data_IF_703638778058
#
_entry.id   IF_703638778058
#
_cell.length_a   1.000
_cell.length_b   1.000
_cell.length_c   1.000
_cell.angle_alpha   90.00
_cell.angle_beta   90.00
_cell.angle_gamma   90.00
#
_symmetry.space_group_name_H-M   'P 1'
#
loop_
_entity.id
_entity.type
_entity.pdbx_description
1 polymer ?
#
# COMPACT_ATOMS: atom_id res chain seq x y z
N UNK A 1 17.02 11.66 -4.07
CA UNK A 1 15.79 12.32 -4.18
C UNK A 1 16.07 13.64 -4.78
N UNK A 2 16.17 13.81 -6.19
CA UNK A 2 16.16 15.34 -6.57
C UNK A 2 15.59 16.01 -6.65
N UNK A 3 15.55 17.48 -6.05
CA UNK A 3 14.37 18.19 -5.76
C UNK A 3 14.71 19.52 -6.76
N UNK A 4 13.48 19.99 -6.67
CA UNK A 4 13.10 20.75 -8.31
C UNK A 4 12.08 21.93 -7.95
N UNK A 5 12.25 23.48 -8.10
CA UNK A 5 11.93 24.24 -7.56
C UNK A 5 11.27 24.73 -8.74
N UNK A 6 11.43 24.46 -10.36
CA UNK A 6 10.32 24.82 -11.11
C UNK A 6 9.60 23.66 -12.01
N UNK A 7 8.42 23.80 -11.50
CA UNK A 7 7.18 22.91 -12.59
C UNK A 7 7.38 22.68 -13.30
N UNK A 8 7.96 23.44 -14.55
CA UNK A 8 8.40 23.01 -16.44
C UNK A 8 9.72 21.87 -15.92
N UNK A 9 10.38 21.35 -14.91
CA UNK A 9 11.27 20.31 -14.84
C UNK A 9 10.59 18.87 -15.09
N UNK A 10 9.14 18.75 -14.53
CA UNK A 10 8.51 17.34 -14.61
C UNK A 10 7.91 17.57 -16.09
N UNK A 11 7.88 18.96 -17.38
CA UNK A 11 7.32 18.56 -18.32
C UNK A 11 5.71 18.29 -18.65
N UNK A 12 5.07 17.61 -19.13
CA UNK A 12 3.46 16.98 -19.07
C UNK A 12 3.78 15.92 -18.36
N UNK A 13 2.51 16.19 -17.49
CA UNK A 13 2.80 14.89 -16.45
C UNK A 13 0.90 14.32 -16.68
N UNK A 14 1.07 12.71 -16.67
CA UNK A 14 -0.69 11.81 -16.87
C UNK A 14 -0.56 11.89 -15.17
N UNK A 15 -1.83 12.06 -14.71
CA UNK A 15 -1.99 11.25 -13.72
C UNK A 15 -2.88 10.29 -13.85
N UNK A 16 -2.82 8.65 -13.74
CA UNK A 16 -3.63 7.95 -13.94
C UNK A 16 -4.17 7.46 -12.89
N UNK A 17 -5.64 7.13 -13.23
CA UNK A 17 -6.71 6.90 -12.25
C UNK A 17 -7.59 6.10 -13.07
N UNK A 18 -8.49 5.75 -11.98
CA UNK A 18 -10.02 4.82 -12.26
C UNK A 18 -9.74 3.34 -12.45
N UNK A 19 -9.45 3.08 -14.12
CA UNK A 19 -9.01 2.22 -14.43
C UNK A 19 -10.21 1.06 -13.97
N UNK A 20 -10.16 -0.64 -13.87
CA UNK A 20 -11.09 -1.35 -13.95
C UNK A 20 -11.00 -2.52 -12.59
N UNK A 21 -10.06 -1.92 -11.69
CA UNK A 21 -10.13 -2.93 -10.60
C UNK A 21 -11.51 -2.26 -9.86
N UNK A 22 -11.87 -3.09 -8.04
CA UNK A 22 -12.65 -2.92 -7.18
C UNK A 22 -12.25 -1.86 -6.61
N UNK A 23 -11.79 -1.22 -6.89
CA UNK A 23 -10.70 0.33 -5.67
C UNK A 23 -11.17 1.47 -6.84
N UNK A 24 -11.61 1.42 -8.07
CA UNK A 24 -11.53 2.41 -8.87
C UNK A 24 -12.50 3.68 -8.63
N UNK A 25 -13.27 3.50 -7.75
CA UNK A 25 -13.99 5.12 -7.21
C UNK A 25 -12.79 5.60 -6.42
N UNK A 26 -12.19 4.76 -5.46
CA UNK A 26 -11.22 5.53 -4.58
C UNK A 26 -10.18 6.03 -5.34
N UNK A 27 -9.50 5.59 -6.77
CA UNK A 27 -8.86 5.67 -7.32
C UNK A 27 -9.26 6.94 -8.23
N UNK A 28 -10.49 7.04 -8.69
CA UNK A 28 -11.03 8.30 -9.24
C UNK A 28 -10.43 9.71 -8.30
N UNK A 29 -11.29 9.28 -6.95
CA UNK A 29 -11.37 10.31 -5.56
C UNK A 29 -9.80 10.74 -5.56
N UNK A 30 -8.38 9.89 -4.93
CA UNK A 30 -7.45 9.97 -4.90
C UNK A 30 -6.60 10.94 -6.41
N UNK A 31 -6.85 10.44 -7.44
CA UNK A 31 -6.55 11.24 -8.49
C UNK A 31 -6.79 12.51 -9.26
N UNK A 32 -7.89 12.47 -8.60
CA UNK A 32 -8.53 14.35 -9.13
C UNK A 32 -8.05 15.20 -7.73
N UNK A 33 -7.98 14.56 -6.79
CA UNK A 33 -6.99 15.30 -5.60
C UNK A 33 -5.89 15.57 -6.04
N UNK A 34 -4.91 14.67 -6.42
CA UNK A 34 -3.80 14.88 -6.62
C UNK A 34 -3.69 15.48 -8.39
N UNK A 35 -4.41 15.78 -8.95
CA UNK A 35 -4.38 16.35 -10.49
C UNK A 35 -4.74 17.91 -9.91
N UNK A 36 -5.59 17.78 -8.73
CA UNK A 36 -5.73 19.32 -8.43
C UNK A 36 -4.52 19.78 -7.72
N UNK A 37 -4.11 19.46 -6.55
CA UNK A 37 -2.78 19.95 -5.75
C UNK A 37 -1.50 20.44 -6.95
N UNK A 38 -1.61 18.99 -8.03
CA UNK A 38 -0.11 19.21 -8.74
C UNK A 38 -0.47 20.57 -9.80
N UNK A 39 -1.46 20.77 -10.22
CA UNK A 39 -2.03 21.95 -10.98
C UNK A 39 -2.04 23.59 -10.04
N UNK A 40 -2.00 23.00 -9.09
CA UNK A 40 -2.47 24.57 -7.75
C UNK A 40 -0.74 24.91 -7.85
N UNK A 41 0.02 23.65 -8.18
CA UNK A 41 1.30 24.21 -7.82
C UNK A 41 2.48 24.27 -9.63
N UNK A 42 1.32 24.77 -10.51
CA UNK A 42 1.81 24.99 -12.02
C UNK A 42 2.06 24.16 -12.68
N UNK A 43 2.31 22.69 -12.30
CA UNK A 43 2.32 21.44 -13.16
C UNK A 43 1.46 20.72 -14.29
N UNK A 44 1.73 20.94 -15.55
CA UNK A 44 0.87 20.56 -16.64
C UNK A 44 0.16 19.27 -16.16
N UNK A 45 -0.56 18.84 -15.45
CA UNK A 45 -1.13 18.05 -15.26
C UNK A 45 -2.39 17.26 -15.73
N UNK A 46 -2.77 16.56 -16.29
CA UNK A 46 -3.78 15.80 -16.89
C UNK A 46 -4.33 14.67 -16.17
N UNK A 47 -5.71 14.55 -15.67
CA UNK A 47 -6.04 13.12 -15.58
C UNK A 47 -6.45 11.97 -17.00
N UNK A 48 -6.35 10.67 -16.70
CA UNK A 48 -6.24 9.46 -17.66
C UNK A 48 -6.87 8.51 -16.65
N UNK A 49 -7.69 8.26 -17.35
CA UNK A 49 -8.87 6.98 -16.67
C UNK A 49 -7.99 5.55 -17.72
N UNK A 50 -7.24 4.99 -16.62
CA UNK A 50 -7.50 3.22 -16.70
C UNK A 50 -5.96 3.15 -17.58
N UNK A 51 -5.15 2.32 -17.70
CA UNK A 51 -3.93 1.93 -18.47
C UNK A 51 -4.06 2.39 -20.07
N UNK A 52 -5.42 1.34 -20.74
CA UNK A 52 -5.29 1.58 -21.87
C UNK A 52 -5.14 2.93 -22.45
N UNK A 53 -6.01 4.00 -22.30
CA UNK A 53 -5.83 5.39 -22.63
C UNK A 53 -4.67 5.55 -22.45
N UNK A 54 -3.95 5.40 -21.33
CA UNK A 54 -2.89 5.90 -20.76
C UNK A 54 -1.35 5.94 -21.58
N UNK A 55 -1.69 4.16 -22.42
CA UNK A 55 -0.32 4.23 -23.23
C UNK A 55 -0.76 4.38 -24.56
N UNK A 56 -1.77 4.61 -25.36
CA UNK A 56 -2.33 5.45 -25.92
C UNK A 56 -1.42 6.60 -26.21
N UNK A 57 -1.99 7.33 -25.25
CA UNK A 57 -1.22 8.88 -25.13
C UNK A 57 0.08 9.24 -25.22
N UNK A 58 0.51 8.19 -24.04
CA UNK A 58 2.44 8.30 -24.10
C UNK A 58 2.84 7.50 -25.29
N UNK A 59 2.45 6.80 -26.28
CA UNK A 59 2.77 6.18 -28.03
C UNK A 59 2.47 7.57 -28.14
N UNK A 60 2.01 8.27 -28.07
CA UNK A 60 1.55 9.79 -29.15
C UNK A 60 2.51 10.80 -28.81
N UNK A 61 3.34 10.14 -27.75
CA UNK A 61 3.95 11.31 -27.14
C UNK A 61 3.48 12.67 -26.46
N UNK A 62 2.13 12.12 -26.31
CA UNK A 62 1.55 13.35 -24.90
C UNK A 62 2.09 13.67 -23.62
N UNK A 63 2.77 12.72 -23.32
CA UNK A 63 3.09 12.99 -21.93
C UNK A 63 4.66 12.42 -21.33
N UNK A 64 5.39 13.33 -20.59
CA UNK A 64 7.06 12.96 -20.13
C UNK A 64 6.98 12.44 -19.11
N UNK A 65 5.93 11.91 -18.45
CA UNK A 65 5.72 11.35 -17.19
C UNK A 65 4.47 11.11 -16.55
N UNK A 66 4.58 9.60 -15.48
CA UNK A 66 3.13 9.66 -15.27
C UNK A 66 3.38 9.41 -13.48
N UNK A 67 2.33 10.48 -13.27
CA UNK A 67 1.75 9.93 -11.69
C UNK A 67 0.96 8.92 -11.75
N UNK A 68 1.27 7.75 -11.13
CA UNK A 68 0.51 6.35 -10.76
C UNK A 68 -0.37 6.33 -9.41
N UNK A 69 -1.76 6.86 -9.85
CA UNK A 69 -2.31 6.43 -8.62
C UNK A 69 -3.75 5.26 -8.59
N UNK A 70 -3.54 4.60 -9.95
CA UNK A 70 -4.44 3.33 -10.08
C UNK A 70 -4.01 2.77 -8.66
N UNK A 71 -5.42 1.85 -8.22
CA UNK A 71 -5.49 0.76 -7.00
C UNK A 71 -5.48 -0.42 -7.26
N UNK A 72 -4.93 -1.29 -6.93
CA UNK A 72 -5.20 -2.41 -7.32
C UNK A 72 -4.89 -3.21 -8.81
N UNK A 73 -4.91 -4.50 -9.16
CA UNK A 73 -4.73 -5.32 -10.26
C UNK A 73 -3.19 -4.43 -10.77
N UNK A 74 -3.60 -4.02 -12.53
CA UNK A 74 -2.53 -3.82 -13.21
C UNK A 74 -1.69 -2.06 -12.83
N UNK A 75 -2.42 -1.76 -11.67
CA UNK A 75 -1.69 -0.30 -11.73
C UNK A 75 -0.62 -0.56 -9.93
N UNK A 76 -0.72 -1.78 -9.40
CA UNK A 76 0.13 -2.01 -8.48
C UNK A 76 0.80 -3.32 -8.89
N UNK A 77 0.37 -4.20 -9.79
CA UNK A 77 1.29 -5.63 -9.91
C UNK A 77 2.24 -5.98 -10.93
N UNK A 78 3.09 -4.26 -11.03
CA UNK A 78 4.22 -4.74 -12.16
C UNK A 78 3.84 -4.21 -13.54
N UNK A 79 2.60 -4.61 -14.39
CA UNK A 79 2.15 -4.54 -15.68
C UNK A 79 2.27 -3.28 -15.74
N UNK A 80 1.51 -2.16 -15.47
CA UNK A 80 1.58 -1.04 -15.66
C UNK A 80 3.00 -0.20 -16.12
N UNK A 81 4.21 -0.94 -14.75
CA UNK A 81 5.49 -0.45 -14.40
C UNK A 81 6.18 -0.87 -15.72
N UNK A 82 5.96 -2.35 -16.36
CA UNK A 82 6.56 -2.89 -17.33
C UNK A 82 6.44 -2.15 -18.12
N UNK A 83 5.19 -2.11 -18.83
CA UNK A 83 4.97 -1.50 -19.99
C UNK A 83 5.48 -0.09 -19.97
N UNK A 84 5.81 0.94 -19.26
CA UNK A 84 6.23 2.37 -19.10
C UNK A 84 7.77 2.35 -18.72
N UNK A 85 7.97 1.57 -18.27
CA UNK A 85 9.36 1.01 -18.23
C UNK A 85 9.89 1.04 -19.77
N UNK A 86 9.14 -0.07 -20.35
CA UNK A 86 9.20 -0.52 -21.82
C UNK A 86 9.66 0.54 -23.12
N UNK A 87 8.68 1.74 -22.44
CA UNK A 87 8.48 2.65 -23.14
C UNK A 87 9.57 4.34 -23.09
N UNK A 88 10.40 3.99 -22.00
CA UNK A 88 11.33 4.82 -20.96
C UNK A 88 10.40 6.12 -20.36
N UNK A 89 9.48 5.74 -20.33
CA UNK A 89 8.68 6.76 -19.67
C UNK A 89 8.72 6.63 -18.21
N UNK A 90 9.02 7.57 -17.21
CA UNK A 90 9.37 8.31 -15.93
C UNK A 90 8.34 8.16 -15.07
N UNK A 91 8.09 7.14 -13.89
CA UNK A 91 6.74 7.51 -13.27
C UNK A 91 6.72 7.39 -11.79
N UNK A 92 5.66 7.57 -10.93
CA UNK A 92 6.35 7.35 -9.77
C UNK A 92 5.55 6.36 -8.91
N UNK A 93 6.25 5.79 -8.00
CA UNK A 93 6.74 4.71 -7.46
C UNK A 93 7.20 3.86 -7.35
N UNK A 94 7.07 2.15 -7.32
CA UNK A 94 8.09 1.12 -7.38
C UNK A 94 7.82 0.77 -8.85
N UNK A 95 8.75 0.44 -9.20
CA UNK A 95 9.21 -0.46 -10.43
C UNK A 95 8.49 -1.90 -10.53
N UNK A 96 8.45 -2.80 -11.73
CA UNK A 96 7.85 -4.03 -11.82
C UNK A 96 8.34 -4.65 -10.60
N UNK A 97 9.51 -4.94 -10.10
CA UNK A 97 9.58 -5.96 -9.08
C UNK A 97 8.83 -5.67 -7.66
N UNK A 98 9.63 -4.60 -7.39
CA UNK A 98 8.78 -4.16 -5.98
C UNK A 98 7.55 -3.73 -5.97
N UNK A 99 6.63 -3.31 -7.25
CA UNK A 99 4.69 -3.81 -7.30
C UNK A 99 4.45 -4.65 -7.18
N UNK A 100 5.05 -6.22 -7.95
CA UNK A 100 4.53 -7.25 -7.98
C UNK A 100 4.98 -7.88 -6.92
N UNK A 101 5.92 -8.02 -6.16
CA UNK A 101 6.35 -8.54 -5.02
C UNK A 101 5.41 -8.13 -3.62
N UNK A 102 5.07 -6.52 -3.72
CA UNK A 102 4.52 -5.80 -2.59
C UNK A 102 3.00 -6.49 -2.75
N UNK A 103 2.27 -6.35 -3.48
CA UNK A 103 0.70 -6.70 -4.23
C UNK A 103 0.89 -8.49 -3.78
N UNK A 104 1.51 -9.38 -4.14
CA UNK A 104 1.68 -10.68 -3.63
C UNK A 104 1.95 -10.85 -2.23
N UNK A 105 1.06 -11.25 -0.85
CA UNK A 105 1.36 -10.98 0.08
C UNK A 105 2.48 -12.58 0.91
N UNK A 106 1.94 -13.80 -0.17
CA UNK A 106 2.63 -14.46 0.17
C UNK A 106 3.71 -14.06 0.02
N UNK A 107 4.42 -14.05 -1.52
CA UNK A 107 5.85 -13.48 -1.85
C UNK A 107 6.11 -12.49 -1.13
N UNK A 108 5.76 -11.18 -0.61
CA UNK A 108 6.41 -10.60 0.27
C UNK A 108 6.44 -10.59 1.68
N UNK A 109 5.62 -11.80 2.60
CA UNK A 109 6.20 -12.68 3.57
C UNK A 109 7.09 -13.74 3.21
N UNK A 110 7.79 -14.26 2.30
CA UNK A 110 8.45 -15.06 2.21
C UNK A 110 9.76 -14.47 1.79
N UNK A 111 9.92 -12.85 1.20
CA UNK A 111 11.07 -12.45 1.20
C UNK A 111 11.31 -12.00 2.96
N UNK A 112 10.33 -11.44 3.44
CA UNK A 112 10.31 -10.78 4.86
C UNK A 112 11.17 -12.08 6.08
N UNK A 113 10.49 -13.34 5.78
CA UNK A 113 11.14 -14.57 6.30
C UNK A 113 12.40 -14.52 6.49
N UNK A 114 12.97 -14.50 4.72
CA UNK A 114 13.77 -14.89 4.52
C UNK A 114 14.82 -14.19 4.96
N UNK A 115 14.83 -12.67 5.23
CA UNK A 115 15.44 -11.75 6.18
C UNK A 115 15.24 -11.26 7.13
N UNK A 116 14.89 -12.69 8.11
CA UNK A 116 14.53 -12.48 9.62
C UNK A 116 13.55 -10.90 10.08
N UNK A 117 12.36 -10.48 9.00
CA UNK A 117 12.13 -9.47 9.17
C UNK A 117 10.50 -10.28 9.84
N UNK A 118 10.17 -9.12 10.67
CA UNK A 118 8.97 -10.04 11.72
C UNK A 118 7.62 -9.75 10.80
N UNK A 119 7.16 -10.96 10.71
CA UNK A 119 5.54 -10.97 9.73
C UNK A 119 5.11 -12.13 10.42
N UNK A 120 3.79 -12.03 10.59
CA UNK A 120 2.93 -13.44 11.53
C UNK A 120 3.78 -14.51 10.62
N UNK A 121 2.95 -16.15 11.35
CA UNK A 121 3.47 -17.08 11.13
C UNK A 121 2.29 -17.56 9.81
N UNK A 122 2.67 -17.93 8.57
CA UNK A 122 1.79 -17.75 7.68
C UNK A 122 1.61 -19.16 7.02
N UNK A 123 0.90 -20.02 6.04
CA UNK A 123 0.65 -20.85 5.00
C UNK A 123 0.07 -20.07 3.82
N UNK A 124 0.96 -20.81 2.84
CA UNK A 124 0.31 -20.35 1.18
C UNK A 124 -0.88 -21.69 1.35
N UNK A 125 -2.15 -21.33 0.64
CA UNK A 125 -3.07 -22.29 0.11
C UNK A 125 -2.94 -22.14 -1.02
N UNK A 126 -2.60 -22.94 -2.22
CA UNK A 126 -2.66 -23.19 -3.28
C UNK A 126 -4.23 -24.40 -3.38
N UNK A 127 -4.36 -23.97 -4.74
CA UNK A 127 -5.79 -24.23 -5.18
C UNK A 127 -6.00 -26.23 -4.59
N UNK A 128 -6.76 -26.44 -4.04
CA UNK A 128 -6.77 -28.01 -3.55
C UNK A 128 -5.72 -28.23 -1.93
N UNK A 129 -5.53 -27.30 -1.62
CA UNK A 129 -4.43 -27.35 -0.27
C UNK A 129 -5.34 -28.04 0.79
N UNK A 130 -4.77 -29.11 1.75
CA UNK A 130 -5.94 -29.28 2.85
C UNK A 130 -5.48 -27.81 4.14
N UNK A 131 -6.62 -27.20 3.99
CA UNK A 131 -6.53 -26.23 4.56
C UNK A 131 -6.98 -26.96 6.22
N UNK A 132 -7.14 -28.07 6.66
CA UNK A 132 -7.29 -27.97 8.01
C UNK A 132 -5.81 -28.29 8.52
N UNK A 133 -5.46 -29.22 7.29
CA UNK A 133 -3.70 -29.41 7.88
C UNK A 133 -3.01 -28.58 8.11
N UNK A 134 -3.25 -27.06 6.64
CA UNK A 134 -2.57 -25.87 7.24
C UNK A 134 -2.83 -24.89 8.68
N UNK A 135 -4.46 -24.98 9.18
CA UNK A 135 -4.96 -24.63 9.99
C UNK A 135 -4.19 -24.74 11.34
N UNK A 136 -4.12 -26.54 11.40
CA UNK A 136 -3.46 -27.22 12.56
C UNK A 136 -2.18 -27.05 12.65
N UNK A 137 -1.24 -26.45 11.59
CA UNK A 137 0.02 -26.00 11.73
C UNK A 137 0.52 -24.37 12.09
N UNK A 138 -0.36 -24.05 12.05
CA UNK A 138 -0.40 -22.41 12.08
C UNK A 138 -1.16 -22.39 13.91
N UNK A 139 -2.42 -23.16 13.99
CA UNK A 139 -3.38 -22.59 15.41
C UNK A 139 -3.98 -21.50 15.12
N UNK A 140 -5.09 -21.84 16.47
CA UNK A 140 -6.35 -20.87 16.11
C UNK A 140 -5.71 -19.51 17.36
N UNK A 141 -6.33 -18.75 17.36
CA UNK A 141 -7.10 -17.77 15.98
C UNK A 141 -6.07 -17.82 15.04
N UNK A 142 -6.87 -17.29 13.73
CA UNK A 142 -5.97 -17.11 12.67
C UNK A 142 -6.83 -16.08 11.60
N UNK A 143 -6.09 -16.19 10.55
CA UNK A 143 -6.50 -14.98 9.45
C UNK A 143 -6.66 -16.13 7.94
N UNK A 144 -7.77 -15.82 7.72
CA UNK A 144 -7.85 -16.31 5.85
C UNK A 144 -8.19 -15.13 4.76
N UNK A 145 -7.34 -14.88 4.03
CA UNK A 145 -7.10 -14.10 2.94
C UNK A 145 -7.25 -14.40 1.78
N UNK A 146 -7.45 -13.35 0.65
CA UNK A 146 -6.86 -13.67 -0.84
C UNK A 146 -5.62 -13.02 -0.95
N UNK A 147 -4.39 -13.78 -1.10
CA UNK A 147 -3.19 -13.16 -1.35
C UNK A 147 -2.69 -11.84 -2.35
N UNK A 148 -3.76 -11.57 -3.06
CA UNK A 148 -4.22 -10.18 -4.36
C UNK A 148 -4.59 -9.12 -3.97
N UNK A 149 -5.99 -9.28 -2.88
CA UNK A 149 -7.12 -8.28 -2.94
C UNK A 149 -6.57 -7.47 -1.98
N UNK A 150 -6.75 -6.04 -2.13
CA UNK A 150 -6.49 -5.21 -1.49
C UNK A 150 -7.73 -4.54 -0.27
N UNK A 151 -7.89 -3.27 0.36
CA UNK A 151 -8.74 -3.02 1.07
C UNK A 151 -9.47 -4.40 1.94
N UNK A 152 -8.70 -5.09 2.93
CA UNK A 152 -9.25 -6.12 3.42
C UNK A 152 -10.82 -6.73 2.54
N UNK A 153 -10.59 -6.63 1.41
CA UNK A 153 -11.74 -8.04 0.95
C UNK A 153 -11.63 -9.42 0.75
N UNK A 154 -12.52 -9.75 1.13
CA UNK A 154 -12.49 -11.32 1.35
C UNK A 154 -11.64 -11.83 2.70
N UNK A 155 -11.59 -11.02 3.68
CA UNK A 155 -10.74 -11.54 4.86
C UNK A 155 -11.52 -11.67 5.97
N UNK A 156 -11.15 -12.88 6.67
CA UNK A 156 -12.08 -13.56 7.93
C UNK A 156 -11.21 -14.22 9.19
N UNK A 157 -11.46 -13.39 9.92
CA UNK A 157 -10.65 -13.87 11.42
C UNK A 157 -11.67 -15.09 11.64
N UNK A 158 -10.53 -16.37 12.16
CA UNK A 158 -11.18 -17.78 12.46
C UNK A 158 -10.40 -18.21 13.72
N UNK A 159 -11.64 -18.06 14.92
CA UNK A 159 -11.13 -18.49 16.19
C UNK A 159 -11.45 -20.13 16.36
N UNK A 160 -12.03 -20.80 15.74
CA UNK A 160 -11.90 -22.20 15.76
C UNK A 160 -12.51 -22.79 14.50
N UNK A 161 -12.34 -23.63 14.44
CA UNK A 161 -11.88 -25.20 13.35
C UNK A 161 -13.68 -24.96 12.47
N UNK A 162 -14.77 -24.99 13.38
CA UNK A 162 -16.05 -24.90 12.53
C UNK A 162 -15.80 -23.83 11.88
N UNK A 163 -15.82 -22.61 12.17
CA UNK A 163 -15.81 -21.87 11.07
C UNK A 163 -14.86 -21.77 9.88
N UNK A 164 -14.04 -22.51 9.98
CA UNK A 164 -12.95 -22.62 8.71
C UNK A 164 -13.24 -22.57 7.42
N UNK A 165 -14.23 -23.17 6.91
CA UNK A 165 -14.25 -24.10 6.02
C UNK A 165 -15.44 -22.52 5.08
N UNK A 166 -15.98 -21.84 5.67
CA UNK A 166 -16.80 -20.94 5.46
C UNK A 166 -15.74 -19.43 5.00
N UNK A 167 -14.43 -19.35 5.48
CA UNK A 167 -13.20 -18.10 5.55
C UNK A 167 -12.82 -18.81 4.23
N UNK A 168 -12.72 -19.84 3.82
CA UNK A 168 -12.00 -20.36 2.65
C UNK A 168 -12.86 -19.81 1.76
N UNK A 169 -13.89 -20.48 1.87
CA UNK A 169 -14.83 -20.25 0.21
C UNK A 169 -15.45 -18.79 -0.14
N UNK A 170 -15.18 -18.04 1.03
CA UNK A 170 -15.32 -16.49 0.97
C UNK A 170 -14.53 -15.76 0.36
N UNK A 171 -13.14 -16.19 0.65
CA UNK A 171 -11.41 -16.36 0.23
C UNK A 171 -11.67 -16.28 -1.43
N UNK A 172 -11.94 -17.97 -1.80
CA UNK A 172 -12.33 -18.11 -2.79
C UNK A 172 -12.81 -17.39 -3.90
N UNK A 173 -13.62 -16.70 -3.45
CA UNK A 173 -14.67 -15.93 -4.98
C UNK A 173 -13.44 -14.80 -5.38
N UNK A 174 -12.44 -14.55 -4.95
CA UNK A 174 -10.93 -13.90 -5.56
C UNK A 174 -10.00 -14.63 -6.03
N UNK A 175 -9.44 -14.09 -7.36
CA UNK A 175 -8.58 -15.08 -7.56
C UNK A 175 -7.12 -15.09 -6.87
N UNK A 176 -6.46 -15.74 -7.39
CA UNK A 176 -5.01 -16.46 -6.85
C UNK A 176 -5.37 -17.04 -5.62
N UNK A 177 -4.08 -17.43 -4.95
CA UNK A 177 -3.78 -18.40 -3.98
C UNK A 177 -4.25 -17.69 -2.35
N UNK A 178 -4.72 -18.40 -1.30
CA UNK A 178 -5.52 -17.29 -0.12
C UNK A 178 -3.64 -18.03 0.25
N UNK A 179 -4.00 -16.63 1.63
CA UNK A 179 -3.24 -17.06 2.55
C UNK A 179 -3.56 -17.27 4.02
N UNK A 180 -3.15 -17.85 4.48
CA UNK A 180 -3.96 -18.23 6.12
C UNK A 180 -2.68 -17.58 7.09
N UNK A 181 -2.54 -16.77 7.79
CA UNK A 181 -1.97 -16.55 9.40
C UNK A 181 -2.28 -16.75 10.38
N UNK A 182 -1.24 -16.69 11.63
CA UNK A 182 -1.50 -16.09 12.79
C UNK A 182 -2.77 -14.78 12.82
N UNK A 183 -3.86 -14.83 13.93
CA UNK A 183 -4.21 -13.59 13.86
C UNK A 183 -3.18 -12.66 15.44
N UNK A 184 -2.50 -12.04 14.66
CA UNK A 184 -2.42 -10.54 15.70
C UNK A 184 -3.24 -10.23 16.62
N UNK A 185 -3.43 -9.65 17.60
CA UNK A 185 -4.00 -9.40 18.60
C UNK A 185 -3.46 -8.37 19.48
N UNK A 186 -3.81 -7.03 19.19
CA UNK A 186 -3.42 -5.77 20.28
C UNK A 186 -4.21 -5.51 21.38
N UNK A 187 -4.04 -4.69 22.06
CA UNK A 187 -4.59 -4.12 23.07
C UNK A 187 -5.50 -2.59 22.72
N UNK A 188 -5.86 -1.94 23.93
CA UNK A 188 -6.55 -0.97 23.68
C UNK A 188 -5.51 -0.23 24.02
N UNK A 189 -4.43 -0.09 24.79
CA UNK A 189 -3.25 0.96 25.28
C UNK A 189 -2.29 0.63 23.71
N UNK A 190 -1.12 -0.16 23.84
CA UNK A 190 -0.07 0.17 22.58
C UNK A 190 -0.34 -1.06 21.36
N UNK A 191 -0.92 -2.40 21.49
CA UNK A 191 -1.55 -3.07 19.79
C UNK A 191 -2.21 -2.60 19.74
N UNK A 192 -1.90 -3.43 18.75
CA UNK A 192 -3.13 -2.87 17.22
C UNK A 192 -2.89 -3.00 15.95
N UNK A 193 -3.62 -1.87 15.21
CA UNK A 193 -3.14 -1.60 13.77
C UNK A 193 -2.38 -0.66 13.62
N UNK A 194 -1.18 -0.23 13.08
CA UNK A 194 -0.56 1.11 12.87
C UNK A 194 0.09 0.79 11.02
N UNK A 195 0.57 1.71 10.83
CA UNK A 195 0.83 2.04 9.42
C UNK A 195 2.28 3.23 9.16
N UNK A 196 3.09 2.72 8.21
CA UNK A 196 4.26 3.75 8.04
C UNK A 196 4.49 4.75 6.77
N UNK A 197 3.93 5.73 6.37
CA UNK A 197 4.53 6.18 4.99
C UNK A 197 5.73 6.37 4.86
N UNK A 198 6.37 6.51 3.70
CA UNK A 198 7.53 6.19 3.42
C UNK A 198 7.75 6.99 2.03
N UNK A 199 8.35 8.22 1.76
CA UNK A 199 8.63 9.12 0.56
C UNK A 199 10.41 9.04 0.22
N UNK A 200 10.42 8.59 -0.83
CA UNK A 200 12.03 7.94 -1.31
C UNK A 200 12.53 7.43 -0.13
N UNK A 201 13.31 8.40 0.81
CA UNK A 201 14.00 7.29 1.97
C UNK A 201 13.84 8.26 3.01
N UNK A 202 12.44 8.90 3.31
CA UNK A 202 12.08 9.89 4.49
C UNK A 202 10.86 8.86 4.89
N UNK A 203 10.84 8.63 6.44
CA UNK A 203 10.13 7.54 6.76
C UNK A 203 9.36 8.72 8.01
N UNK A 204 7.64 8.36 7.37
CA UNK A 204 7.11 9.80 7.71
C UNK A 204 6.42 9.24 9.12
N UNK A 205 6.03 10.06 10.54
CA UNK A 205 5.57 9.45 11.75
C UNK A 205 4.12 8.24 11.50
N UNK A 206 4.52 7.46 12.14
CA UNK A 206 3.22 5.98 12.30
C UNK A 206 2.15 6.54 12.92
N UNK A 207 0.98 6.20 11.92
CA UNK A 207 -0.12 6.47 12.38
C UNK A 207 -1.18 4.88 13.12
N UNK A 208 -1.58 5.17 14.06
CA UNK A 208 -1.71 4.27 14.96
C UNK A 208 -3.30 4.29 14.88
N UNK A 209 -4.26 3.69 13.95
CA UNK A 209 -5.51 3.38 13.46
C UNK A 209 -6.44 2.19 14.49
N UNK A 210 -7.84 3.27 15.14
CA UNK A 210 -8.62 2.96 16.16
C UNK A 210 -9.57 2.73 15.55
N UNK A 211 -9.84 1.78 14.86
CA UNK A 211 -11.56 2.09 14.28
C UNK A 211 -12.57 1.31 15.71
N UNK A 212 -13.42 1.80 15.36
CA UNK A 212 -15.00 1.79 16.55
C UNK A 212 -15.21 0.27 16.44
N UNK A 213 -15.16 -0.37 15.21
CA UNK A 213 -15.68 -2.25 14.97
C UNK A 213 -14.25 -2.94 15.39
N UNK A 214 -14.71 -4.32 15.15
CA UNK A 214 -13.40 -5.23 15.72
C UNK A 214 -12.75 -4.81 15.11
N UNK A 215 -12.43 -4.65 13.61
CA UNK A 215 -11.05 -4.22 13.31
C UNK A 215 -11.40 -3.25 12.03
N UNK A 216 -10.12 -2.81 10.92
CA UNK A 216 -10.32 -1.66 10.31
C UNK A 216 -10.72 -2.54 8.57
N UNK A 217 -12.09 -2.72 8.46
CA UNK A 217 -12.81 -3.15 7.08
C UNK A 217 -12.94 -2.01 6.20
N UNK A 218 -13.36 -2.72 5.39
CA UNK A 218 -13.80 -1.56 4.33
C UNK A 218 -14.84 -0.29 4.42
N UNK A 219 -15.37 -0.48 5.53
CA UNK A 219 -16.18 0.58 5.84
C UNK A 219 -15.67 1.41 7.19
N UNK A 220 -14.41 0.97 7.63
CA UNK A 220 -14.25 2.10 8.03
C UNK A 220 -12.44 2.68 8.21
N UNK A 221 -12.42 1.74 6.79
CA UNK A 221 -11.78 2.70 5.77
C UNK A 221 -12.35 3.80 4.38
N UNK A 222 -13.03 3.83 4.47
CA UNK A 222 -13.47 4.27 3.09
C UNK A 222 -14.90 5.12 3.07
N UNK A 223 -15.73 4.86 4.46
CA UNK A 223 -17.62 5.17 4.54
C UNK A 223 -17.30 5.21 6.26
N UNK A 224 -16.68 5.26 7.16
CA UNK A 224 -17.18 5.61 8.56
C UNK A 224 -16.02 6.92 8.72
N UNK A 225 -16.39 7.83 9.45
CA UNK A 225 -15.90 8.86 10.21
C UNK A 225 -15.51 8.59 11.24
N UNK A 226 -16.04 7.63 12.59
CA UNK A 226 -15.87 7.48 13.81
C UNK A 226 -14.08 6.96 13.95
N UNK A 227 -13.40 6.42 13.11
CA UNK A 227 -12.39 5.42 12.68
C UNK A 227 -11.66 6.60 13.25
N UNK A 228 -10.59 6.34 14.62
CA UNK A 228 -9.50 7.40 15.31
C UNK A 228 -8.25 6.96 14.58
N UNK A 229 -7.24 8.11 14.16
CA UNK A 229 -5.67 8.16 13.58
C UNK A 229 -5.10 8.91 14.28
N UNK A 230 -4.38 8.51 15.29
CA UNK A 230 -3.36 8.81 16.01
C UNK A 230 -2.03 9.19 15.71
N UNK A 231 -1.73 10.14 15.28
CA UNK A 231 0.38 10.82 14.85
C UNK A 231 0.60 11.70 15.44
N UNK A 232 1.94 11.06 15.43
CA UNK A 232 2.82 9.94 15.77
C UNK A 232 1.98 8.94 16.08
N UNK A 233 1.38 7.54 16.13
CA UNK A 233 0.98 6.62 17.27
C UNK A 233 1.44 5.62 17.81
N UNK A 234 2.76 6.07 18.39
CA UNK A 234 3.99 5.81 19.02
C UNK A 234 4.78 6.62 19.68
N UNK A 235 5.68 7.04 20.31
CA UNK A 235 6.90 7.93 20.68
C UNK A 235 8.28 6.94 21.35
N UNK A 236 9.37 7.87 21.18
CA UNK A 236 10.88 7.31 21.61
C UNK A 236 11.06 6.22 21.12
N UNK A 237 11.28 5.43 21.54
CA UNK A 237 11.93 3.91 20.93
C UNK A 237 11.37 3.30 20.05
N UNK A 238 10.21 2.89 20.32
CA UNK A 238 9.14 2.38 19.86
C UNK A 238 8.48 2.80 18.58
N UNK A 239 8.44 4.39 18.17
CA UNK A 239 8.47 4.67 17.23
C UNK A 239 9.29 4.76 16.40
N UNK A 240 10.70 4.89 16.66
CA UNK A 240 12.07 4.45 15.82
C UNK A 240 11.88 3.26 15.47
N UNK A 241 11.98 2.03 16.36
CA UNK A 241 11.85 0.72 15.86
C UNK A 241 10.97 0.24 14.95
N UNK A 242 9.75 0.81 14.95
CA UNK A 242 8.56 0.13 14.08
C UNK A 242 8.77 1.30 12.72
N UNK A 243 9.08 2.17 12.68
CA UNK A 243 9.90 3.24 11.47
C UNK A 243 11.15 2.92 10.90
N UNK A 244 11.69 2.06 11.52
CA UNK A 244 13.22 1.25 11.12
C UNK A 244 12.50 -0.17 10.53
N UNK A 245 11.64 -0.97 11.39
CA UNK A 245 11.00 -2.12 10.29
C UNK A 245 10.47 -1.91 8.98
N UNK A 246 9.45 -1.01 8.84
CA UNK A 246 9.11 -0.33 7.57
C UNK A 246 9.81 -0.25 6.81
N UNK A 247 11.20 0.63 6.85
CA UNK A 247 12.00 0.77 5.75
C UNK A 247 12.55 -0.34 5.40
N UNK A 248 13.09 -1.24 6.37
CA UNK A 248 13.47 -2.37 6.07
C UNK A 248 12.63 -3.37 4.92
N UNK A 249 11.46 -3.54 5.31
CA UNK A 249 10.15 -4.13 4.72
C UNK A 249 9.93 -3.42 3.44
N UNK A 250 10.08 -2.16 2.91
CA UNK A 250 10.02 -1.56 1.79
C UNK A 250 11.39 -1.88 1.03
N UNK A 251 12.43 -1.51 1.32
CA UNK A 251 13.84 -2.13 1.20
C UNK A 251 14.10 -3.40 0.83
N UNK A 252 13.39 -4.73 1.36
CA UNK A 252 12.95 -6.01 1.13
C UNK A 252 12.39 -6.27 -0.06
N UNK A 253 11.82 -5.52 -0.33
CA UNK A 253 11.08 -5.84 -1.48
C UNK A 253 11.14 -5.23 -2.14
N UNK A 254 12.52 -4.19 -3.05
CA UNK A 254 12.82 -3.55 -3.79
C UNK A 254 11.92 -2.23 -4.40
N UNK A 255 11.14 -1.97 -3.65
CA UNK A 255 10.29 -1.17 -3.46
C UNK A 255 11.09 1.04 -3.68
N UNK A 256 10.43 1.67 -4.34
CA UNK A 256 11.16 2.83 -4.49
C UNK A 256 10.05 3.93 -4.91
N UNK A 257 10.27 5.22 -4.45
CA UNK A 257 9.52 6.50 -4.78
C UNK A 257 8.54 6.60 -3.53
N UNK A 258 7.41 6.20 -3.13
CA UNK A 258 6.65 6.20 -2.38
C UNK A 258 5.82 4.99 -1.72
N UNK A 259 5.37 4.72 -0.49
CA UNK A 259 4.58 3.74 0.15
C UNK A 259 4.19 3.71 0.92
N UNK A 260 3.15 3.04 1.56
CA UNK A 260 2.72 2.80 2.95
C UNK A 260 2.45 1.23 3.25
N UNK A 261 3.31 1.13 4.70
CA UNK A 261 3.39 -0.57 5.37
C UNK A 261 2.22 -0.68 6.20
N UNK A 262 1.99 -1.64 6.65
CA UNK A 262 1.04 -1.69 7.53
C UNK A 262 1.52 -2.51 8.14
N UNK A 263 1.29 -2.61 9.43
CA UNK A 263 1.67 -3.64 11.12
C UNK A 263 0.63 -3.63 11.67
N UNK A 264 0.97 -4.94 12.01
CA UNK A 264 0.12 -5.42 13.78
C UNK A 264 1.03 -5.06 14.61
N UNK A 265 0.75 -4.12 15.91
CA UNK A 265 1.96 -4.60 17.44
C UNK A 265 0.95 -5.79 18.48
N UNK A 266 1.70 -6.38 18.52
CA UNK A 266 0.70 -7.37 20.06
C UNK A 266 0.55 -6.42 21.11
N UNK A 267 0.33 -7.18 22.22
CA UNK A 267 0.39 -7.17 23.27
C UNK A 267 1.39 -6.66 24.28
N UNK A 268 2.76 -7.43 23.39
CA UNK A 268 3.64 -7.47 24.13
C UNK A 268 4.86 -6.59 23.55
N UNK A 269 4.45 -5.92 22.72
CA UNK A 269 5.54 -4.71 21.90
C UNK A 269 5.88 -4.80 20.61
N UNK A 270 5.30 -6.40 20.14
CA UNK A 270 6.24 -6.57 19.01
C UNK A 270 5.39 -6.70 17.46
N UNK A 271 6.24 -5.33 16.59
CA UNK A 271 5.75 -5.51 15.29
C UNK A 271 5.74 -6.86 14.21
N UNK A 272 4.22 -6.80 13.70
CA UNK A 272 4.11 -7.61 12.84
C UNK A 272 4.06 -6.99 11.09
N UNK A 273 4.84 -7.35 10.49
CA UNK A 273 4.45 -6.58 9.09
C UNK A 273 3.49 -7.44 8.52
N UNK A 274 2.25 -6.76 7.73
CA UNK A 274 0.85 -7.33 6.94
C UNK A 274 1.70 -7.11 5.66
N UNK A 275 2.06 -6.10 5.06
CA UNK A 275 1.63 -5.65 3.59
C UNK A 275 2.04 -3.98 3.48
N UNK A 276 3.11 -4.15 2.07
CA UNK A 276 3.26 -2.72 1.67
C UNK A 276 2.71 -2.18 0.45
N UNK A 277 1.90 -1.05 0.38
CA UNK A 277 0.94 -0.48 -0.49
C UNK A 277 1.97 0.51 -1.58
N UNK A 278 1.99 0.35 -2.53
CA UNK A 278 2.87 0.90 -3.57
C UNK A 278 2.10 2.01 -3.97
N UNK A 279 0.74 2.31 -3.93
CA UNK A 279 0.07 3.27 -4.53
C UNK A 279 -0.72 3.16 -3.65
N UNK A 280 -0.54 3.67 -2.36
CA UNK A 280 -1.57 3.80 -1.15
C UNK A 280 -2.96 5.36 -1.91
N UNK A 281 -3.55 5.35 -1.35
CA UNK A 281 -4.94 6.53 -1.36
C UNK A 281 -4.54 8.25 -0.99
N UNK A 282 -4.77 8.52 -1.52
CA UNK A 282 -4.62 10.19 -1.47
C UNK A 282 -6.05 10.81 -1.54
N UNK A 283 -6.94 10.31 -0.78
CA UNK A 283 -8.28 11.21 -0.34
C UNK A 283 -7.78 11.93 0.70
N UNK A 284 -9.19 12.48 1.46
CA UNK A 284 -9.36 13.49 2.67
C UNK A 284 -9.34 12.13 3.76
N UNK A 285 -9.66 11.09 3.52
CA UNK A 285 -9.27 10.13 4.55
C UNK A 285 -8.15 9.36 4.51
N UNK A 286 -7.43 9.14 3.61
CA UNK A 286 -6.06 8.69 3.18
C UNK A 286 -4.99 8.43 4.54
N UNK A 287 -3.74 7.87 4.80
CA UNK A 287 -3.75 8.34 5.89
C UNK A 287 -2.00 8.26 5.38
N UNK A 288 -1.67 8.51 4.27
CA UNK A 288 -0.43 8.95 3.91
C UNK A 288 -0.14 10.54 3.81
N UNK A 289 -1.74 11.32 3.45
CA UNK A 289 -1.40 12.76 3.71
C UNK A 289 -1.71 12.83 5.33
N UNK A 290 -2.25 12.07 5.44
CA UNK A 290 -2.36 12.73 7.38
C UNK A 290 -1.18 12.22 8.20
N UNK A 291 0.08 11.31 7.76
CA UNK A 291 1.50 11.00 8.22
C UNK A 291 2.18 12.65 7.96
N UNK A 292 1.82 12.87 6.55
CA UNK A 292 2.73 14.26 5.94
C UNK A 292 2.41 15.58 6.47
N UNK A 293 0.98 15.69 6.64
CA UNK A 293 0.84 17.24 7.84
C UNK A 293 0.95 16.69 9.08
N UNK A 294 1.40 15.25 9.85
CA UNK A 294 1.73 15.48 11.21
C UNK A 294 3.16 15.87 11.02
N UNK A 295 3.88 15.57 9.98
CA UNK A 295 5.50 16.07 9.87
C UNK A 295 5.93 17.20 9.54
N UNK A 296 4.42 18.43 9.21
CA UNK A 296 4.14 19.59 8.44
C UNK A 296 4.58 19.56 6.95
N UNK A 297 4.11 18.83 6.12
CA UNK A 297 3.74 18.43 5.17
C UNK A 297 2.58 18.60 4.51
N UNK A 298 2.00 20.22 3.39
CA UNK A 298 0.88 19.96 3.30
C UNK A 298 0.43 18.95 1.83
N UNK A 299 -0.47 18.80 1.73
CA UNK A 299 -1.24 18.06 0.33
C UNK A 299 -0.17 17.99 -0.59
N UNK A 300 -0.34 19.33 -1.37
CA UNK A 300 0.44 20.29 -2.50
C UNK A 300 2.00 19.88 -2.12
N UNK A 301 2.54 19.57 -1.06
CA UNK A 301 4.28 19.77 -1.18
C UNK A 301 4.08 17.96 -1.07
N UNK A 302 3.11 17.23 -0.44
CA UNK A 302 3.27 15.84 -0.75
C UNK A 302 3.09 15.65 -2.12
N UNK A 303 2.05 15.48 -2.98
CA UNK A 303 1.80 15.53 -4.09
C UNK A 303 3.49 15.60 -4.99
N UNK A 304 3.61 16.88 -4.67
CA UNK A 304 4.98 17.57 -5.50
C UNK A 304 5.89 16.74 -5.65
N UNK A 305 6.32 16.40 -4.09
CA UNK A 305 7.45 15.52 -3.56
C UNK A 305 7.24 13.85 -3.99
N UNK A 306 6.57 13.21 -3.99
CA UNK A 306 5.71 12.19 -4.51
C UNK A 306 6.68 12.46 -6.27
N UNK A 307 5.94 13.27 -7.54
CA UNK A 307 6.33 13.33 -8.30
C UNK A 307 8.05 13.95 -8.49
N UNK A 308 8.54 14.10 -7.48
CA UNK A 308 9.62 14.18 -7.74
C UNK A 308 10.86 12.81 -7.74
N UNK A 309 9.97 11.76 -7.27
CA UNK A 309 10.72 10.64 -7.37
C UNK A 309 10.61 9.77 -8.42
N UNK A 310 10.17 10.32 -9.64
CA UNK A 310 10.00 10.10 -11.01
C UNK A 310 11.03 10.94 -11.69
N UNK A 311 11.72 11.49 -10.81
CA UNK A 311 13.04 12.39 -11.77
C UNK A 311 14.37 11.69 -11.60
N UNK A 312 14.95 11.22 -12.64
CA UNK A 312 16.38 10.95 -12.28
C UNK A 312 17.29 10.81 -11.54
N UNK A 313 17.41 10.34 -10.46
CA UNK A 313 18.63 10.14 -9.27
C UNK A 313 19.39 10.59 -9.97
N UNK A 314 20.24 11.64 -9.65
CA UNK A 314 21.90 12.16 -10.12
C UNK A 314 22.70 10.69 -9.32
N UNK A 315 23.36 10.31 -11.04
CA UNK A 315 24.19 8.97 -10.53
C UNK A 315 25.41 9.76 -9.43
N UNK A 316 25.53 8.75 -8.41
CA UNK A 316 26.54 9.23 -7.43
C UNK A 316 27.63 8.76 -8.02
#
# INVERSE_FOLDING_TARGET
>A
MSHVDDARAFGRVAVVMGGTSAERVVSLDSGSNVLAALRARGVDAHGIDGIPALLDAVRAGHFARVFNILHGGGGENGELQGALQSLRIPFTGSGVLGSALSLDKIRAKQVWQALDLSTPRFKALPRGADVHAAARAIGFPLVVKPAWEGSSVGVTRVFADKDLNAAVELAQRYPGDLLMETLIEGDAHEGGEYTVSILGREVLPTIKIVPKGEYYDYNAKYVAEDTLYICPGLSGAAEQAMRTLALAAFDALACSGWARVDIMRDHHGHDWLLEVNTAPGMTSHSLVPKAAAAAGMDFETLCWRILETSLPTEAP
#
